data_IF_467004045425
#
_entry.id   IF_467004045425
#
_cell.length_a   1.000
_cell.length_b   1.000
_cell.length_c   1.000
_cell.angle_alpha   90.00
_cell.angle_beta   90.00
_cell.angle_gamma   90.00
#
_symmetry.space_group_name_H-M   'P 1'
#
loop_
_entity.id
_entity.type
_entity.pdbx_description
1 polymer ?
#
# COMPACT_ATOMS: atom_id res chain seq x y z
N UNK A 1 -3.63 -13.13 4.26
CA UNK A 1 -4.89 -13.98 4.22
C UNK A 1 -4.95 -12.71 3.10
N UNK A 2 -4.98 -11.44 3.27
CA UNK A 2 -5.79 -10.43 2.32
C UNK A 2 -5.65 -10.96 0.41
N UNK A 3 -4.26 -10.55 0.27
CA UNK A 3 -3.81 -11.01 -1.04
C UNK A 3 -4.12 -12.12 -1.70
N UNK A 4 -5.05 -13.53 -0.63
CA UNK A 4 -5.42 -14.69 -1.46
C UNK A 4 -6.97 -14.99 -1.80
N UNK A 5 -7.33 -13.65 -0.54
CA UNK A 5 -8.97 -13.21 -0.52
C UNK A 5 -9.39 -12.62 -1.96
N UNK A 6 -8.18 -11.61 -2.33
CA UNK A 6 -8.39 -10.58 -3.83
C UNK A 6 -7.98 -11.41 -4.58
N UNK A 7 -7.42 -12.46 -5.25
CA UNK A 7 -7.04 -13.52 -5.66
C UNK A 7 -8.08 -14.15 -6.24
N UNK A 8 -9.01 -14.75 -4.85
CA UNK A 8 -9.83 -15.46 -5.15
C UNK A 8 -11.39 -14.64 -5.68
N UNK A 9 -11.37 -13.48 -5.56
CA UNK A 9 -12.24 -12.48 -6.30
C UNK A 9 -11.95 -12.16 -7.37
N UNK A 10 -11.04 -12.48 -8.31
CA UNK A 10 -10.56 -12.36 -9.24
C UNK A 10 -9.41 -11.22 -9.83
N UNK A 11 -9.14 -10.31 -8.95
CA UNK A 11 -8.14 -9.22 -8.92
C UNK A 11 -5.92 -10.11 -9.41
N UNK A 12 -5.77 -8.94 -9.82
CA UNK A 12 -4.70 -9.36 -10.44
C UNK A 12 -3.84 -8.74 -8.99
N UNK A 13 -3.11 -9.88 -8.49
CA UNK A 13 -2.45 -8.96 -6.84
C UNK A 13 -0.68 -9.40 -7.30
N UNK A 14 -0.63 -8.20 -7.34
CA UNK A 14 1.21 -8.32 -6.96
C UNK A 14 1.72 -7.98 -5.72
N UNK A 15 2.30 -8.56 -4.78
CA UNK A 15 2.63 -8.51 -3.99
C UNK A 15 3.98 -8.21 -3.18
N UNK A 16 4.21 -7.53 -2.30
CA UNK A 16 5.47 -7.05 -1.81
C UNK A 16 5.73 -7.35 -0.29
N UNK A 17 6.44 -7.34 -0.13
CA UNK A 17 7.50 -7.63 1.52
C UNK A 17 7.74 -6.98 2.25
N UNK A 18 7.72 -5.88 1.84
CA UNK A 18 8.59 -4.11 2.28
C UNK A 18 8.26 -3.24 1.64
N UNK A 19 8.18 -2.17 2.36
CA UNK A 19 7.48 -0.72 1.70
C UNK A 19 8.76 -0.57 0.22
N UNK A 20 10.01 -0.98 0.66
CA UNK A 20 11.14 -0.65 -0.65
C UNK A 20 10.57 -1.74 -1.60
N UNK A 21 10.43 -2.43 -1.63
CA UNK A 21 9.78 -3.95 -2.45
C UNK A 21 8.38 -3.14 -3.40
N UNK A 22 7.51 -2.78 -2.54
CA UNK A 22 6.45 -1.82 -2.70
C UNK A 22 6.79 -0.98 -3.83
N UNK A 23 7.54 -0.02 -3.71
CA UNK A 23 7.99 0.83 -3.81
C UNK A 23 8.76 0.45 -5.60
N UNK A 24 9.50 -0.18 -5.64
CA UNK A 24 10.56 -0.31 -6.67
C UNK A 24 9.13 -1.30 -7.88
N UNK A 25 8.74 -2.20 -7.54
CA UNK A 25 7.44 -2.95 -8.18
C UNK A 25 6.52 -1.59 -8.71
N UNK A 26 6.24 -0.62 -8.23
CA UNK A 26 5.47 0.16 -8.61
C UNK A 26 5.71 1.10 -9.97
N UNK A 27 7.49 1.44 -9.89
CA UNK A 27 7.80 1.98 -10.44
C UNK A 27 7.84 0.91 -11.59
N UNK A 28 7.92 -0.13 -11.72
CA UNK A 28 7.76 -0.86 -12.82
C UNK A 28 6.30 -1.42 -13.49
N UNK A 29 5.66 -1.67 -12.43
CA UNK A 29 3.96 -1.43 -12.82
C UNK A 29 3.15 -0.92 -12.54
N UNK A 30 2.19 -0.41 -13.00
CA UNK A 30 1.24 0.66 -11.98
C UNK A 30 0.04 -0.36 -11.57
N UNK A 31 -0.44 0.04 -10.54
CA UNK A 31 -1.35 -0.55 -9.62
C UNK A 31 -2.82 0.47 -10.16
N UNK A 32 -3.97 -0.14 -9.74
CA UNK A 32 -5.08 0.15 -9.85
C UNK A 32 -5.27 0.73 -8.22
N UNK A 33 -5.19 -0.36 -7.47
CA UNK A 33 -5.51 0.06 -5.75
C UNK A 33 -4.05 -0.01 -5.27
N UNK A 34 -3.19 0.62 -4.36
CA UNK A 34 -2.31 -0.04 -3.05
C UNK A 34 -2.68 -0.58 -2.18
N UNK A 35 -2.59 -1.58 -1.14
CA UNK A 35 -3.05 -2.15 0.20
C UNK A 35 -1.32 -1.93 0.70
N UNK A 36 -1.47 -1.22 1.61
CA UNK A 36 -0.29 -0.85 2.85
C UNK A 36 -0.25 -1.01 3.83
N UNK A 37 0.02 -1.63 4.66
CA UNK A 37 0.68 -1.99 6.31
C UNK A 37 1.19 -0.26 6.59
N UNK A 38 1.15 0.15 7.80
CA UNK A 38 1.15 1.17 8.61
C UNK A 38 2.81 0.95 9.01
N UNK A 39 2.72 -0.44 9.72
CA UNK A 39 4.13 -0.68 10.31
C UNK A 39 4.91 -1.65 9.61
N UNK A 40 5.90 -1.76 8.75
CA UNK A 40 6.75 -2.49 7.85
C UNK A 40 8.12 -1.95 8.11
N UNK A 41 8.92 -3.29 7.76
CA UNK A 41 10.84 -3.22 7.84
C UNK A 41 11.03 -2.26 6.66
N UNK A 42 12.04 -1.54 7.02
CA UNK A 42 12.59 -0.67 5.80
C UNK A 42 12.31 0.18 5.36
N UNK A 43 10.87 0.36 4.99
CA UNK A 43 10.00 1.38 4.97
C UNK A 43 8.80 1.42 5.17
N UNK A 44 8.77 2.48 5.88
CA UNK A 44 6.96 2.37 6.58
C UNK A 44 5.86 2.61 5.25
N UNK A 45 4.86 2.65 6.11
CA UNK A 45 3.53 2.93 5.05
C UNK A 45 3.36 4.33 4.32
N UNK A 46 3.67 4.97 5.50
CA UNK A 46 3.71 6.43 5.25
C UNK A 46 4.78 7.22 4.23
N UNK A 47 5.62 6.68 4.60
CA UNK A 47 7.30 7.09 3.04
C UNK A 47 6.54 6.60 2.16
N UNK A 48 6.33 4.73 2.11
CA UNK A 48 5.60 4.27 0.91
C UNK A 48 4.79 5.16 -0.02
N UNK A 49 4.03 5.66 0.91
CA UNK A 49 2.61 6.76 0.44
C UNK A 49 3.35 7.52 -0.44
N UNK A 50 4.01 8.56 0.02
CA UNK A 50 4.82 9.77 0.40
C UNK A 50 5.96 9.87 -1.29
N UNK A 51 6.55 8.74 -1.32
CA UNK A 51 7.40 8.32 -2.74
C UNK A 51 6.09 7.80 -3.70
N UNK A 52 4.94 7.40 -3.63
CA UNK A 52 4.06 6.60 -4.91
C UNK A 52 3.50 7.91 -5.15
N UNK A 53 3.55 8.65 -4.20
CA UNK A 53 2.57 10.21 -4.89
C UNK A 53 3.66 10.91 -5.50
N UNK A 54 4.92 11.25 -5.37
CA UNK A 54 5.74 11.68 -6.57
C UNK A 54 5.87 10.75 -7.44
N UNK A 55 5.33 9.43 -8.06
CA UNK A 55 4.81 8.90 -9.55
C UNK A 55 3.74 10.00 -10.05
N UNK A 56 4.05 10.30 -11.31
CA UNK A 56 3.31 10.88 -11.72
C UNK A 56 1.86 9.62 -12.03
N UNK A 57 2.17 8.29 -12.24
CA UNK A 57 1.50 7.21 -12.42
C UNK A 57 0.30 7.22 -11.56
N UNK A 58 0.66 7.84 -9.81
CA UNK A 58 0.12 6.91 -8.94
C UNK A 58 -0.01 8.26 -8.05
N UNK A 59 -0.05 9.68 -8.51
CA UNK A 59 -0.91 10.83 -7.97
C UNK A 59 -2.32 10.53 -7.77
N UNK A 60 -3.48 9.45 -8.85
CA UNK A 60 -4.51 9.46 -8.56
C UNK A 60 -5.06 7.89 -8.40
N UNK A 61 -3.94 7.21 -7.63
CA UNK A 61 -4.29 5.73 -7.72
C UNK A 61 -4.64 5.98 -6.00
N UNK A 62 -5.82 5.13 -5.94
CA UNK A 62 -6.20 4.73 -4.40
C UNK A 62 -5.46 4.28 -3.48
N UNK A 63 -5.17 4.54 -2.62
CA UNK A 63 -4.16 3.83 -1.05
C UNK A 63 -5.36 3.64 0.03
N UNK A 64 -5.37 2.41 0.25
CA UNK A 64 -5.39 1.99 1.84
C UNK A 64 -4.95 1.45 2.54
N UNK A 65 -4.33 2.32 3.86
CA UNK A 65 -3.74 1.89 4.97
C UNK A 65 -4.59 0.79 5.92
N UNK A 66 -4.16 -0.16 6.19
CA UNK A 66 -4.20 -1.24 6.64
C UNK A 66 -3.60 -0.74 8.21
N UNK A 67 -3.74 -0.53 9.21
CA UNK A 67 -3.19 -0.14 10.59
C UNK A 67 -4.18 -2.06 11.56
N UNK A 68 -2.78 -2.27 12.08
CA UNK A 68 -3.33 -3.05 13.50
C UNK A 68 -4.05 -2.48 14.94
N UNK A 69 -3.95 -1.21 14.78
CA UNK A 69 -4.27 -0.24 15.78
C UNK A 69 -5.57 0.34 15.60
N UNK A 70 -6.49 -1.03 16.80
CA UNK A 70 -7.62 -0.19 17.28
C UNK A 70 -7.76 0.56 17.97
N UNK A 71 -7.11 1.96 17.87
CA UNK A 71 -7.16 2.92 18.52
C UNK A 71 -8.11 4.25 17.94
N UNK A 72 -9.05 4.57 18.99
CA UNK A 72 -9.92 5.22 18.75
C UNK A 72 -9.11 6.90 18.64
N UNK A 73 -8.31 6.84 18.94
CA UNK A 73 -8.10 8.09 18.32
C UNK A 73 -7.34 9.03 17.29
N UNK A 74 -7.56 7.95 16.38
CA UNK A 74 -7.88 8.82 15.17
C UNK A 74 -9.16 10.04 14.61
N UNK A 75 -9.76 10.06 15.77
CA UNK A 75 -10.98 11.23 15.16
C UNK A 75 -10.27 12.10 15.92
N UNK A 76 -9.46 12.57 15.97
CA UNK A 76 -9.36 14.25 16.77
C UNK A 76 -7.81 14.81 16.57
N UNK A 77 -7.60 14.98 14.64
CA UNK A 77 -7.19 16.11 14.22
C UNK A 77 -7.55 16.47 12.84
#
# INVERSE_FOLDING_TARGET
MVAFSLKAAGYDVVSAVDGQDGLNKAKEKTVDLVLTDQNMPIMDGLTLITNLRQLASYQKVPILMLTTESSDEMKAK
#
